data_IF_877452986743
#
_entry.id   IF_877452986743
#
_cell.length_a   1.000
_cell.length_b   1.000
_cell.length_c   1.000
_cell.angle_alpha   90.00
_cell.angle_beta   90.00
_cell.angle_gamma   90.00
#
_symmetry.space_group_name_H-M   'P 1'
#
loop_
_entity.id
_entity.type
_entity.pdbx_description
1 polymer ?
#
# COMPACT_ATOMS: atom_id res chain seq x y z
N UNK A 1 10.96 7.91 -12.81
CA UNK A 1 9.89 7.15 -11.78
C UNK A 1 8.71 6.13 -12.51
N UNK A 2 8.42 5.40 -11.66
CA UNK A 2 7.22 4.13 -12.24
C UNK A 2 6.34 5.35 -12.85
N UNK A 3 5.97 4.79 -13.52
CA UNK A 3 4.07 5.28 -14.00
C UNK A 3 3.16 4.50 -13.19
N UNK A 4 3.17 4.01 -12.25
CA UNK A 4 2.98 3.41 -11.07
C UNK A 4 2.48 4.78 -10.23
N UNK A 5 3.15 5.77 -10.37
CA UNK A 5 3.31 6.69 -8.92
C UNK A 5 3.05 8.13 -9.81
N UNK A 6 2.48 7.94 -11.31
CA UNK A 6 2.04 9.10 -11.98
C UNK A 6 3.10 9.44 -13.25
N UNK A 7 3.11 10.36 -14.11
CA UNK A 7 3.33 10.72 -15.14
C UNK A 7 3.85 12.19 -15.04
N UNK A 8 5.16 12.26 -15.60
CA UNK A 8 5.61 13.64 -15.31
C UNK A 8 6.00 14.50 -16.77
N UNK A 9 5.90 15.53 -16.65
CA UNK A 9 6.10 16.38 -17.79
C UNK A 9 7.43 16.28 -18.29
N UNK A 10 8.79 15.96 -17.54
CA UNK A 10 10.01 15.15 -18.35
C UNK A 10 10.11 14.01 -17.86
N UNK A 11 10.16 13.49 -18.97
CA UNK A 11 10.52 11.60 -18.66
C UNK A 11 11.88 11.37 -18.38
N UNK A 12 11.70 10.91 -16.98
CA UNK A 12 12.95 10.19 -16.57
C UNK A 12 13.41 8.85 -16.85
N UNK A 13 13.50 8.51 -18.16
CA UNK A 13 13.78 6.89 -18.94
C UNK A 13 15.00 6.82 -18.72
N UNK A 14 15.23 5.71 -18.83
CA UNK A 14 16.68 5.06 -18.50
C UNK A 14 16.50 4.41 -19.87
N UNK A 15 17.42 4.22 -20.32
CA UNK A 15 18.07 2.94 -21.74
C UNK A 15 18.74 1.69 -21.43
N UNK A 16 19.02 1.51 -19.99
CA UNK A 16 19.99 0.40 -19.37
C UNK A 16 19.53 -0.57 -19.15
N UNK A 17 17.95 -0.79 -19.40
CA UNK A 17 17.71 -1.89 -18.60
C UNK A 17 16.88 -2.38 -19.89
N UNK A 18 16.96 -3.97 -19.87
CA UNK A 18 16.44 -4.63 -20.99
C UNK A 18 14.96 -4.96 -20.79
N UNK A 19 14.26 -5.35 -21.83
CA UNK A 19 13.34 -5.58 -21.90
C UNK A 19 12.28 -6.36 -20.65
N UNK A 20 13.31 -7.77 -21.12
CA UNK A 20 12.95 -8.88 -20.23
C UNK A 20 13.13 -8.74 -18.20
N UNK A 21 13.91 -7.83 -18.36
CA UNK A 21 13.83 -7.11 -17.06
C UNK A 21 12.83 -6.26 -16.61
N UNK A 22 12.95 -5.23 -17.92
CA UNK A 22 11.48 -4.24 -17.72
C UNK A 22 10.08 -4.90 -17.16
N UNK A 23 9.93 -5.94 -17.64
CA UNK A 23 8.95 -6.88 -17.92
C UNK A 23 8.09 -7.29 -16.92
N UNK A 24 9.73 -8.13 -15.85
CA UNK A 24 9.53 -8.44 -14.94
C UNK A 24 9.33 -7.72 -13.80
N UNK A 25 10.10 -6.37 -13.73
CA UNK A 25 9.51 -5.41 -12.59
C UNK A 25 8.24 -4.98 -12.95
N UNK A 26 7.44 -5.16 -13.66
CA UNK A 26 6.35 -4.72 -13.81
C UNK A 26 5.36 -5.73 -13.41
N UNK A 27 5.48 -6.86 -13.73
CA UNK A 27 4.58 -7.86 -13.51
C UNK A 27 4.60 -7.75 -12.26
N UNK A 28 5.96 -8.42 -11.92
CA UNK A 28 5.84 -8.78 -10.17
C UNK A 28 6.14 -7.75 -8.51
N UNK A 29 6.57 -6.57 -9.16
CA UNK A 29 6.62 -5.36 -8.52
C UNK A 29 5.87 -4.42 -8.51
N UNK A 30 6.01 -3.51 -9.80
CA UNK A 30 5.45 -2.71 -10.05
C UNK A 30 3.71 -2.59 -9.88
N UNK A 31 3.38 -3.53 -10.81
CA UNK A 31 2.12 -4.03 -10.61
C UNK A 31 1.39 -4.51 -8.81
N UNK A 32 1.83 -4.67 -8.17
CA UNK A 32 1.36 -4.85 -6.67
C UNK A 32 1.93 -3.44 -6.33
N UNK A 33 2.94 -2.95 -6.36
CA UNK A 33 3.19 -1.17 -5.63
C UNK A 33 1.45 -0.49 -6.70
N UNK A 34 1.10 -0.41 -7.51
CA UNK A 34 0.39 -0.03 -8.27
C UNK A 34 -1.55 -0.19 -7.58
N UNK A 35 -1.63 -1.20 -7.25
CA UNK A 35 -2.79 -1.81 -7.09
C UNK A 35 -3.25 -2.67 -5.61
N UNK A 36 -2.06 -2.94 -4.96
CA UNK A 36 -2.10 -3.49 -3.48
C UNK A 36 -0.99 -3.05 -2.30
N UNK A 37 -0.89 -1.44 -1.82
CA UNK A 37 -0.13 -1.12 -1.40
C UNK A 37 -1.04 0.00 -1.13
N UNK A 38 -0.61 0.72 0.18
CA UNK A 38 -1.07 2.32 0.49
C UNK A 38 -1.06 3.64 -0.37
N UNK A 39 0.39 3.27 -1.01
CA UNK A 39 0.60 4.32 -2.52
C UNK A 39 -0.81 3.90 -3.81
N UNK A 40 -1.20 3.05 -3.60
CA UNK A 40 -2.09 2.40 -4.89
C UNK A 40 -3.51 3.36 -4.38
N UNK A 41 -3.69 3.22 -2.73
CA UNK A 41 -4.96 4.08 -2.43
C UNK A 41 -4.76 5.70 -2.60
N UNK A 42 -3.50 6.21 -2.00
CA UNK A 42 -3.50 7.94 -2.38
C UNK A 42 -3.40 8.13 -3.98
N UNK A 43 -3.29 7.10 -4.67
CA UNK A 43 -3.76 7.54 -6.35
C UNK A 43 -4.89 8.01 -6.39
N UNK A 44 -5.55 7.00 -5.85
CA UNK A 44 -6.86 7.35 -6.00
C UNK A 44 -8.09 8.85 -5.47
N UNK A 45 -7.65 8.54 -4.11
CA UNK A 45 -7.65 9.80 -2.97
C UNK A 45 -7.49 11.15 -3.76
N UNK A 46 -6.52 10.58 -4.11
CA UNK A 46 -5.45 12.05 -4.81
C UNK A 46 -6.11 12.20 -6.90
N UNK A 47 -7.20 11.79 -7.21
CA UNK A 47 -7.27 11.87 -8.83
C UNK A 47 -6.18 11.23 -9.38
N UNK A 48 -5.23 11.28 -9.46
CA UNK A 48 -3.88 10.46 -10.25
C UNK A 48 -4.75 9.09 -10.80
N UNK A 49 -5.42 8.22 -9.88
CA UNK A 49 -6.40 7.20 -11.20
C UNK A 49 -7.55 7.29 -10.77
N UNK A 50 -8.96 7.11 -12.00
CA UNK A 50 -10.12 7.54 -11.49
C UNK A 50 -10.65 6.67 -10.69
N UNK A 51 -11.59 7.03 -10.03
CA UNK A 51 -12.40 6.26 -8.90
C UNK A 51 -12.70 4.97 -9.53
N UNK A 52 -13.40 4.46 -10.27
CA UNK A 52 -13.43 3.26 -11.06
C UNK A 52 -12.15 2.11 -11.06
N UNK A 53 -11.34 2.43 -10.91
CA UNK A 53 -9.71 1.66 -10.68
C UNK A 53 -9.76 0.93 -9.30
N UNK A 54 -10.61 1.45 -8.50
CA UNK A 54 -10.85 1.34 -7.01
C UNK A 54 -11.44 -0.67 -6.86
N UNK A 55 -12.10 -0.39 -7.88
CA UNK A 55 -12.09 -2.21 -8.32
C UNK A 55 -11.04 -3.19 -8.80
N UNK A 56 -9.59 -2.63 -9.01
CA UNK A 56 -8.90 -3.09 -9.42
C UNK A 56 -7.39 -3.42 -8.27
N UNK A 57 -7.97 -2.59 -6.69
CA UNK A 57 -7.38 -2.90 -5.80
C UNK A 57 -7.58 -4.58 -5.33
N UNK A 58 -6.20 -4.92 -4.76
CA UNK A 58 -5.99 -6.27 -4.44
C UNK A 58 -6.67 -6.62 -3.20
N UNK A 59 -6.38 -5.06 -2.19
CA UNK A 59 -7.00 -5.11 -1.04
C UNK A 59 -6.23 -6.41 -0.05
N UNK A 60 -4.99 -6.73 -0.57
CA UNK A 60 -3.87 -7.78 0.46
C UNK A 60 -3.03 -7.20 1.61
N UNK A 61 -2.98 -6.36 1.06
CA UNK A 61 -1.42 -5.73 2.04
C UNK A 61 -2.03 -3.96 2.70
N UNK A 62 -3.08 -4.23 2.05
CA UNK A 62 -3.73 -2.60 2.84
C UNK A 62 -5.29 -3.11 3.34
N UNK A 63 -5.51 -3.05 5.03
CA UNK A 63 -6.71 -3.26 5.11
C UNK A 63 -7.25 -2.34 5.65
N UNK A 64 -8.77 -2.13 5.68
CA UNK A 64 -9.20 -0.61 5.79
C UNK A 64 -10.41 -1.11 7.48
N UNK A 65 -10.61 -0.76 8.19
CA UNK A 65 -11.01 -1.07 9.37
C UNK A 65 -12.22 0.11 9.82
N UNK A 66 -12.87 0.06 10.03
CA UNK A 66 -14.38 1.13 10.27
C UNK A 66 -13.88 1.25 12.27
N UNK A 67 -13.46 2.36 12.72
CA UNK A 67 -13.45 2.45 14.33
C UNK A 67 -14.38 3.76 14.37
N UNK A 68 -15.47 3.16 14.75
CA UNK A 68 -16.21 3.62 15.50
C UNK A 68 -16.81 3.50 17.19
N UNK A 69 -17.17 3.83 18.00
CA UNK A 69 -17.14 3.67 19.15
C UNK A 69 -18.81 3.19 19.28
N UNK A 70 -19.30 2.93 18.54
CA UNK A 70 -21.00 1.93 18.26
C UNK A 70 -20.33 0.67 18.16
N UNK A 71 -21.59 0.34 17.20
CA UNK A 71 -21.81 -0.76 16.60
C UNK A 71 -20.99 -1.46 15.77
N UNK A 72 -20.32 -0.69 15.02
CA UNK A 72 -20.05 -0.39 14.01
C UNK A 72 -18.26 -1.03 13.60
N UNK A 73 -17.97 -1.17 15.08
CA UNK A 73 -16.35 -0.81 15.03
C UNK A 73 -15.79 -2.27 14.60
N UNK A 74 -14.71 -2.27 14.15
CA UNK A 74 -14.14 -3.34 13.38
C UNK A 74 -14.43 -4.17 12.14
N UNK A 75 -15.42 -3.54 11.40
CA UNK A 75 -16.07 -3.68 10.32
C UNK A 75 -14.66 -3.17 9.37
N UNK A 76 -14.79 -4.44 8.32
CA UNK A 76 -13.30 -4.51 7.44
C UNK A 76 -14.44 -3.27 5.67
N UNK A 77 -13.66 -2.81 5.71
CA UNK A 77 -14.00 -1.82 4.78
C UNK A 77 -12.94 -1.80 3.17
N UNK A 78 -13.64 -2.01 1.80
CA UNK A 78 -13.12 -2.21 0.99
C UNK A 78 -13.60 -0.68 0.04
N UNK A 79 -12.31 0.04 -1.02
CA UNK A 79 -12.97 0.95 -1.62
C UNK A 79 -14.09 0.53 -2.89
N UNK A 80 -14.70 1.33 -3.48
CA UNK A 80 -15.43 0.76 -4.66
C UNK A 80 -15.62 2.37 -5.50
N UNK A 81 -16.03 2.57 -6.33
CA UNK A 81 -16.81 3.06 -7.37
C UNK A 81 -18.07 3.95 -6.66
N UNK A 82 -18.47 4.98 -6.24
CA UNK A 82 -19.84 5.40 -6.61
C UNK A 82 -20.46 5.26 -7.49
N UNK A 83 -21.69 4.93 -6.83
CA UNK A 83 -22.95 4.89 -7.92
C UNK A 83 -22.71 5.93 -9.17
N UNK A 84 -22.59 6.94 -9.79
CA UNK A 84 -22.36 8.07 -10.70
C UNK A 84 -20.90 7.87 -11.07
N UNK A 85 -20.01 6.94 -10.43
CA UNK A 85 -18.48 6.66 -10.68
C UNK A 85 -17.53 7.76 -10.30
N UNK A 86 -17.93 8.95 -9.56
CA UNK A 86 -17.10 10.06 -9.49
C UNK A 86 -16.08 9.80 -8.61
N UNK A 87 -16.59 9.44 -7.42
CA UNK A 87 -15.42 9.35 -6.11
C UNK A 87 -15.65 7.26 -6.07
N UNK A 88 -14.37 6.95 -5.00
CA UNK A 88 -14.10 6.17 -4.95
C UNK A 88 -14.62 6.10 -3.09
N UNK A 89 -15.43 5.50 -2.65
CA UNK A 89 -16.52 5.48 -1.44
C UNK A 89 -16.15 3.81 -0.84
N UNK A 90 -15.93 4.21 0.62
CA UNK A 90 -15.72 2.86 1.73
C UNK A 90 -16.72 1.97 1.77
N UNK A 91 -17.23 0.83 1.29
CA UNK A 91 -18.12 0.07 1.30
C UNK A 91 -17.51 -1.26 2.53
N UNK A 92 -18.50 -1.89 3.09
CA UNK A 92 -18.36 -3.49 3.85
C UNK A 92 -17.61 -4.40 2.60
N UNK A 93 -16.56 -4.62 3.32
CA UNK A 93 -15.97 -5.95 2.43
C UNK A 93 -17.89 -7.56 3.12
N UNK A 94 -17.97 -8.10 2.00
CA UNK A 94 -18.91 -9.09 2.55
C UNK A 94 -17.75 -9.64 3.71
N UNK A 95 -18.82 -10.27 5.18
CA UNK A 95 -18.44 -10.18 6.19
C UNK A 95 -19.55 -10.82 7.12
N UNK A 96 -18.74 -11.49 8.05
CA UNK A 96 -20.05 -11.64 9.34
C UNK A 96 -19.43 -11.42 11.03
N UNK A 97 -19.96 -10.53 11.56
CA UNK A 97 -19.68 -10.23 13.01
C UNK A 97 -20.77 -11.17 14.17
N UNK A 98 -19.52 -11.99 14.79
CA UNK A 98 -20.26 -13.20 15.80
C UNK A 98 -19.44 -12.18 16.95
N UNK A 99 -20.81 -11.82 17.68
CA UNK A 99 -20.48 -11.14 19.30
C UNK A 99 -20.28 -12.20 20.10
N UNK A 100 -19.02 -12.33 21.02
CA UNK A 100 -19.16 -13.00 22.13
C UNK A 100 -19.72 -12.94 23.39
N UNK A 101 -19.92 -13.70 24.39
CA UNK A 101 -20.80 -13.63 25.46
C UNK A 101 -19.74 -12.50 26.20
N UNK A 102 -18.67 -12.29 26.03
CA UNK A 102 -17.89 -11.31 26.42
C UNK A 102 -18.69 -9.56 26.25
N UNK A 103 -19.23 -9.71 25.00
CA UNK A 103 -19.59 -8.26 24.29
C UNK A 103 -18.63 -8.23 23.28
N UNK A 104 -17.20 -8.76 22.81
CA UNK A 104 -16.35 -8.45 22.04
C UNK A 104 -17.17 -9.18 21.13
N UNK A 105 -16.84 -8.02 19.81
CA UNK A 105 -17.15 -8.28 18.21
C UNK A 105 -16.07 -9.22 17.59
N UNK A 106 -16.24 -10.34 16.78
CA UNK A 106 -15.41 -10.58 15.35
C UNK A 106 -15.79 -10.93 14.33
N UNK A 107 -14.79 -10.54 13.64
CA UNK A 107 -15.43 -10.11 12.18
C UNK A 107 -14.60 -10.52 10.95
N UNK A 108 -15.43 -11.36 9.98
CA UNK A 108 -14.85 -12.75 9.44
C UNK A 108 -15.06 -12.78 8.39
N UNK A 109 -14.38 -12.37 7.35
CA UNK A 109 -14.30 -12.43 5.93
C UNK A 109 -15.10 -14.17 5.28
N UNK A 110 -15.18 -14.30 4.38
CA UNK A 110 -15.70 -15.67 4.10
C UNK A 110 -14.77 -16.77 3.97
N UNK A 111 -13.67 -16.25 3.32
CA UNK A 111 -12.39 -17.50 3.77
C UNK A 111 -12.09 -17.47 4.92
N UNK A 112 -12.70 -17.10 5.79
CA UNK A 112 -12.04 -17.15 7.29
C UNK A 112 -13.25 -17.91 8.08
N UNK A 113 -14.59 -17.96 7.39
CA UNK A 113 -15.18 -18.83 8.26
C UNK A 113 -15.51 -19.93 7.82
N UNK A 114 -14.07 -20.93 8.47
CA UNK A 114 -13.85 -22.41 8.64
C UNK A 114 -14.35 -22.73 10.17
N UNK A 115 -14.45 -24.35 10.19
CA UNK A 115 -14.36 -24.54 11.47
C UNK A 115 -13.58 -23.82 12.76
N UNK A 116 -12.44 -23.89 12.64
CA UNK A 116 -11.07 -23.98 13.90
C UNK A 116 -11.48 -22.41 13.99
N UNK A 117 -11.85 -21.33 13.24
CA UNK A 117 -11.81 -19.84 13.74
C UNK A 117 -13.60 -19.57 14.28
N UNK A 118 -14.40 -21.11 14.37
CA UNK A 118 -15.70 -20.67 14.42
C UNK A 118 -16.12 -21.89 15.92
N UNK A 119 -14.83 -22.32 16.27
CA UNK A 119 -15.03 -23.75 17.16
C UNK A 119 -15.69 -22.64 18.52
N UNK A 120 -15.61 -21.74 18.76
CA UNK A 120 -15.58 -20.77 20.21
C UNK A 120 -16.99 -20.56 20.17
N UNK A 121 -17.68 -19.98 18.70
CA UNK A 121 -19.01 -19.55 18.80
C UNK A 121 -19.95 -21.33 18.63
N UNK A 122 -19.53 -21.88 18.14
CA UNK A 122 -19.98 -23.18 18.29
C UNK A 122 -20.44 -24.23 19.61
N UNK A 123 -19.52 -23.96 20.36
CA UNK A 123 -19.58 -24.29 21.27
C UNK A 123 -20.06 -23.60 22.81
N UNK A 124 -20.09 -22.17 22.59
CA UNK A 124 -21.28 -21.04 23.09
C UNK A 124 -21.50 -20.57 22.49
N UNK A 125 -23.28 -20.73 22.28
CA UNK A 125 -24.25 -19.79 21.65
C UNK A 125 -23.71 -18.46 21.03
N UNK A 126 -23.34 -18.08 20.39
CA UNK A 126 -23.27 -16.64 19.64
C UNK A 126 -24.20 -15.86 20.19
N UNK A 127 -24.04 -14.30 20.89
CA UNK A 127 -25.32 -13.97 21.53
C UNK A 127 -25.68 -13.09 20.08
N UNK A 128 -25.27 -12.64 19.42
CA UNK A 128 -25.31 -12.03 18.56
C UNK A 128 -24.52 -12.29 16.54
N UNK A 129 -25.20 -12.49 15.75
CA UNK A 129 -24.60 -12.48 14.22
C UNK A 129 -25.14 -11.44 13.31
N UNK A 130 -24.28 -10.50 12.84
CA UNK A 130 -24.55 -9.67 12.11
C UNK A 130 -23.80 -10.09 10.62
N UNK A 131 -24.33 -10.13 9.39
CA UNK A 131 -23.99 -10.18 8.17
C UNK A 131 -23.59 -8.82 7.35
N UNK A 132 -22.72 -8.59 6.49
CA UNK A 132 -22.37 -7.07 5.84
C UNK A 132 -22.45 -7.81 4.42
N UNK A 133 -22.35 -6.81 3.64
CA UNK A 133 -22.47 -6.70 1.90
C UNK A 133 -23.50 -6.56 1.44
N UNK A 134 -23.47 -6.41 0.05
CA UNK A 134 -24.72 -6.75 -1.05
C UNK A 134 -25.69 -7.83 -0.75
N UNK A 135 -26.50 -8.07 -1.20
CA UNK A 135 -27.44 -8.64 -0.70
C UNK A 135 -27.59 -10.35 -1.60
N UNK A 136 -27.36 -10.58 -2.12
CA UNK A 136 -26.59 -11.66 -2.59
C UNK A 136 -24.96 -12.19 -1.92
N UNK A 137 -23.94 -11.09 -1.60
CA UNK A 137 -23.34 -12.05 -0.64
C UNK A 137 -23.96 -12.05 0.31
N UNK A 138 -24.77 -11.39 1.59
CA UNK A 138 -25.63 -11.88 2.43
C UNK A 138 -25.99 -13.11 2.42
N UNK A 139 -26.94 -13.53 1.34
CA UNK A 139 -26.82 -14.74 1.03
C UNK A 139 -26.52 -15.56 1.38
N UNK A 140 -24.97 -15.65 0.25
CA UNK A 140 -24.22 -16.57 0.63
C UNK A 140 -23.27 -16.64 1.41
N UNK A 141 -23.13 -16.15 2.47
CA UNK A 141 -22.29 -15.73 3.95
C UNK A 141 -23.09 -17.14 4.89
N UNK A 142 -24.98 -16.18 4.34
CA UNK A 142 -26.12 -16.64 5.19
C UNK A 142 -25.94 -18.45 5.12
N UNK A 143 -25.45 -19.29 3.70
CA UNK A 143 -25.61 -20.86 3.37
C UNK A 143 -24.21 -20.99 3.60
N UNK A 144 -23.32 -20.39 3.93
CA UNK A 144 -22.07 -21.26 4.19
C UNK A 144 -21.94 -20.74 5.71
N UNK A 145 -23.07 -20.04 6.62
CA UNK A 145 -22.80 -19.98 8.12
C UNK A 145 -23.84 -21.41 8.68
N UNK A 146 -24.99 -21.76 7.93
CA UNK A 146 -25.45 -23.03 7.39
C UNK A 146 -24.88 -23.95 7.27
N UNK A 147 -24.28 -24.18 6.11
CA UNK A 147 -23.28 -25.64 5.96
C UNK A 147 -22.32 -25.62 7.17
N UNK A 148 -21.79 -24.75 7.69
CA UNK A 148 -21.16 -25.06 9.42
C UNK A 148 -21.58 -25.17 10.42
N UNK A 149 -23.21 -25.65 10.73
CA UNK A 149 -23.90 -25.64 11.99
C UNK A 149 -23.97 -24.63 13.07
N UNK A 150 -23.65 -23.45 12.18
CA UNK A 150 -24.60 -22.00 13.19
C UNK A 150 -25.99 -21.56 12.38
N UNK A 151 -26.74 -22.00 13.23
CA UNK A 151 -28.22 -20.84 12.87
C UNK A 151 -28.34 -20.24 13.32
N UNK A 152 -29.23 -18.97 12.44
CA UNK A 152 -29.67 -17.86 13.35
C UNK A 152 -31.03 -18.09 12.91
N UNK A 153 -31.99 -17.27 13.63
CA UNK A 153 -33.33 -16.83 13.82
C UNK A 153 -33.29 -16.21 13.30
N UNK A 154 -32.84 -14.70 13.62
CA UNK A 154 -33.43 -13.34 12.54
C UNK A 154 -31.95 -12.55 12.23
N UNK A 155 -31.58 -12.35 10.92
CA UNK A 155 -30.54 -11.30 10.44
C UNK A 155 -31.14 -10.09 10.68
N UNK A 156 -30.74 -9.29 11.09
CA UNK A 156 -30.66 -7.47 10.67
C UNK A 156 -29.87 -7.23 9.40
N UNK A 157 -30.77 -6.83 8.58
CA UNK A 157 -29.69 -6.42 7.52
C UNK A 157 -29.89 -5.38 7.36
N UNK A 158 -28.16 -4.74 7.50
CA UNK A 158 -27.76 -3.25 7.71
C UNK A 158 -27.07 -3.03 6.03
N UNK A 159 -27.93 -1.82 5.72
CA UNK A 159 -27.53 -1.45 3.68
C UNK A 159 -26.65 -0.83 4.25
N UNK A 160 -26.01 -0.55 3.11
CA UNK A 160 -24.79 0.49 3.14
C UNK A 160 -24.71 1.88 3.26
N UNK A 161 -26.07 2.07 3.29
CA UNK A 161 -26.37 3.96 3.82
C UNK A 161 -26.39 4.29 5.10
N UNK A 162 -26.59 2.88 6.30
CA UNK A 162 -25.96 3.34 7.56
C UNK A 162 -24.55 3.67 7.66
N UNK A 163 -24.01 2.98 6.77
CA UNK A 163 -22.75 3.73 7.26
C UNK A 163 -22.00 4.60 6.88
N UNK A 164 -22.47 5.97 5.87
CA UNK A 164 -22.94 7.05 5.03
C UNK A 164 -23.21 8.21 5.63
N UNK A 165 -24.36 7.58 6.12
CA UNK A 165 -24.70 8.87 7.33
C UNK A 165 -24.54 9.53 8.42
N UNK A 166 -23.78 8.77 8.78
CA UNK A 166 -22.73 9.12 10.12
C UNK A 166 -21.76 10.04 9.50
N UNK A 167 -21.70 11.36 10.50
CA UNK A 167 -21.08 12.31 10.23
C UNK A 167 -19.40 12.96 10.07
N UNK A 168 -18.86 11.62 10.79
CA UNK A 168 -17.48 11.19 11.24
C UNK A 168 -17.61 10.02 11.51
N UNK A 169 -16.70 9.11 10.49
CA UNK A 169 -16.17 7.52 10.53
C UNK A 169 -14.54 8.14 10.44
N UNK A 170 -14.01 7.34 11.44
CA UNK A 170 -12.76 7.22 11.50
C UNK A 170 -12.29 5.81 10.91
N UNK A 171 -11.55 5.92 9.87
CA UNK A 171 -10.78 4.47 9.16
C UNK A 171 -9.32 4.26 9.68
N UNK A 172 -9.12 3.09 10.39
CA UNK A 172 -7.63 2.64 10.58
C UNK A 172 -7.05 1.65 9.01
N UNK A 173 -5.94 2.06 8.85
CA UNK A 173 -5.39 1.70 7.45
C UNK A 173 -3.98 0.73 8.07
N UNK A 174 -4.74 -0.59 8.30
CA UNK A 174 -3.57 -1.05 8.58
C UNK A 174 -2.86 -1.81 7.33
N UNK A 175 -1.23 -1.36 7.42
CA UNK A 175 -0.59 -1.74 5.79
C UNK A 175 0.35 -2.73 6.52
N UNK A 176 0.65 -3.49 5.41
CA UNK A 176 1.38 -4.68 5.50
C UNK A 176 2.63 -4.34 4.30
N UNK A 177 4.31 -3.78 4.67
CA UNK A 177 4.84 -4.25 3.84
C UNK A 177 5.95 -4.68 3.50
N UNK A 178 4.99 -6.00 2.14
CA UNK A 178 6.49 -6.68 2.11
C UNK A 178 7.53 -6.40 1.60
N UNK A 179 8.23 -7.87 1.40
CA UNK A 179 9.45 -7.74 0.65
C UNK A 179 9.14 -7.14 -0.72
N UNK A 180 8.33 -7.41 -1.33
CA UNK A 180 8.19 -7.24 -2.72
C UNK A 180 7.05 -5.76 -3.08
N UNK A 181 6.69 -4.67 -2.02
CA UNK A 181 7.02 -3.26 -2.31
C UNK A 181 8.47 -3.19 -1.87
N UNK A 182 8.92 -3.11 -1.15
CA UNK A 182 9.78 -3.21 -0.63
C UNK A 182 10.77 -2.80 -1.35
N UNK A 183 11.12 -4.13 -2.44
CA UNK A 183 11.56 -4.23 -3.32
C UNK A 183 11.27 -3.03 -4.51
N UNK A 184 10.26 -3.33 -5.33
CA UNK A 184 9.77 -2.34 -5.60
C UNK A 184 9.91 -0.47 -5.61
N UNK A 185 10.31 -0.28 -4.40
CA UNK A 185 10.57 1.63 -4.57
C UNK A 185 12.08 0.67 -4.47
N UNK A 186 13.00 0.33 -3.80
CA UNK A 186 14.30 -0.05 -4.13
C UNK A 186 14.34 0.42 -5.60
N UNK A 187 13.32 -0.59 -6.48
CA UNK A 187 13.54 -0.17 -8.20
C UNK A 187 14.14 0.93 -8.20
N UNK A 188 13.18 2.01 -7.83
CA UNK A 188 13.00 3.73 -7.90
C UNK A 188 13.79 3.88 -7.53
N UNK A 189 14.48 3.91 -6.10
CA UNK A 189 15.99 4.05 -5.85
C UNK A 189 17.42 4.13 -6.72
N UNK A 190 17.06 2.72 -7.00
CA UNK A 190 18.12 1.84 -8.14
C UNK A 190 18.39 3.17 -9.49
N UNK A 191 17.25 3.04 -9.83
CA UNK A 191 17.02 3.86 -11.27
C UNK A 191 17.15 5.18 -10.92
N UNK A 192 17.03 5.82 -9.94
CA UNK A 192 17.25 7.40 -9.18
C UNK A 192 18.54 7.45 -9.21
N UNK A 193 19.21 6.77 -8.94
CA UNK A 193 20.74 6.47 -8.63
C UNK A 193 21.35 6.11 -10.34
N UNK A 194 20.75 5.42 -10.97
CA UNK A 194 21.33 5.15 -12.76
C UNK A 194 21.16 6.49 -13.33
N UNK A 195 20.51 7.16 -13.07
CA UNK A 195 20.04 8.14 -13.84
C UNK A 195 20.59 9.98 -12.90
N UNK A 196 21.15 9.51 -12.06
CA UNK A 196 21.81 10.82 -11.52
C UNK A 196 23.52 10.38 -11.60
N UNK A 197 23.64 9.07 -11.31
CA UNK A 197 25.66 8.81 -11.80
C UNK A 197 25.63 8.19 -12.98
N UNK A 198 24.84 7.83 -13.73
CA UNK A 198 25.03 7.24 -14.97
C UNK A 198 25.03 5.96 -14.60
N UNK A 199 24.37 5.38 -15.94
CA UNK A 199 23.96 3.53 -15.99
C UNK A 199 25.41 3.09 -16.45
N UNK A 200 26.65 3.89 -16.30
CA UNK A 200 27.76 2.84 -16.44
C UNK A 200 28.19 2.80 -15.00
N UNK A 201 28.31 3.69 -13.94
CA UNK A 201 28.66 3.75 -12.83
C UNK A 201 27.86 2.45 -11.93
N UNK A 202 26.76 2.97 -12.34
CA UNK A 202 25.44 1.90 -11.26
C UNK A 202 25.77 0.09 -11.92
N UNK A 203 26.34 -0.13 -13.03
CA UNK A 203 26.78 -0.87 -13.78
C UNK A 203 28.07 -1.60 -12.95
N UNK A 204 28.80 -0.81 -12.38
CA UNK A 204 30.27 -1.58 -11.59
C UNK A 204 29.56 -2.69 -10.77
N UNK A 205 30.51 -3.45 -10.38
CA UNK A 205 30.37 -4.44 -9.60
C UNK A 205 30.24 -4.62 -7.97
N UNK A 206 30.60 -3.35 -7.59
CA UNK A 206 29.96 -2.48 -6.52
C UNK A 206 29.07 -2.64 -5.99
N UNK A 207 27.84 -2.50 -6.90
CA UNK A 207 26.63 -2.29 -6.83
C UNK A 207 25.87 -3.19 -6.87
N UNK A 208 26.24 -4.56 -7.39
CA UNK A 208 25.87 -6.11 -7.48
C UNK A 208 24.86 -6.80 -6.15
N UNK A 209 24.79 -5.99 -4.69
CA UNK A 209 24.47 -6.50 -3.84
C UNK A 209 23.10 -5.57 -4.20
N UNK A 210 23.02 -4.28 -4.37
CA UNK A 210 21.57 -3.43 -4.76
C UNK A 210 21.14 -4.05 -5.42
N UNK A 211 21.42 -4.21 -7.19
CA UNK A 211 20.68 -4.95 -8.33
C UNK A 211 20.55 -6.46 -7.98
N UNK A 212 21.28 -7.23 -7.25
CA UNK A 212 20.41 -8.83 -6.55
C UNK A 212 19.44 -8.39 -5.75
N UNK A 213 19.43 -7.62 -4.69
CA UNK A 213 18.18 -7.61 -4.15
C UNK A 213 17.36 -7.34 -4.88
N UNK A 214 17.12 -5.66 -5.88
CA UNK A 214 16.27 -5.40 -6.61
C UNK A 214 15.61 -6.20 -7.79
N UNK A 215 16.34 -7.29 -7.58
CA UNK A 215 15.53 -8.36 -8.94
C UNK A 215 15.24 -9.88 -8.32
N UNK A 216 15.82 -10.11 -7.44
CA UNK A 216 15.94 -11.41 -6.97
C UNK A 216 15.39 -11.27 -5.33
N UNK A 217 15.21 -10.11 -4.05
CA UNK A 217 15.42 -10.51 -2.73
C UNK A 217 16.68 -10.98 -2.27
N UNK A 218 17.74 -11.13 -3.23
CA UNK A 218 19.01 -12.36 -2.54
C UNK A 218 20.16 -10.82 -2.34
N UNK A 219 19.86 -10.31 -0.97
CA UNK A 219 20.88 -9.73 -0.09
C UNK A 219 21.42 -10.08 0.89
N UNK A 220 22.73 -10.16 1.09
CA UNK A 220 23.53 -11.03 2.75
C UNK A 220 23.70 -9.94 3.82
N UNK A 221 22.69 -9.16 3.89
CA UNK A 221 22.58 -8.14 5.14
C UNK A 221 21.37 -7.28 4.42
N UNK A 222 20.49 -6.49 5.96
CA UNK A 222 19.32 -5.60 6.01
C UNK A 222 20.19 -4.24 5.29
N UNK A 223 20.30 -4.50 3.43
CA UNK A 223 20.54 -3.41 2.86
C UNK A 223 18.85 -2.63 2.46
N UNK A 224 17.95 -2.80 2.66
CA UNK A 224 16.75 -1.74 2.79
C UNK A 224 16.37 -1.37 3.89
N UNK A 225 15.44 -0.21 3.95
CA UNK A 225 14.81 0.36 5.26
C UNK A 225 13.75 0.53 4.81
N UNK A 226 12.51 0.49 5.78
CA UNK A 226 11.39 1.00 5.39
C UNK A 226 11.04 2.41 6.53
N UNK A 227 10.33 3.08 6.59
CA UNK A 227 10.46 3.85 7.73
C UNK A 227 8.92 4.91 7.15
N UNK A 228 7.81 5.12 8.03
CA UNK A 228 6.96 5.78 8.13
C UNK A 228 6.54 7.21 8.02
N UNK A 229 7.98 8.04 7.98
CA UNK A 229 7.82 9.04 7.52
C UNK A 229 9.06 9.52 6.21
N UNK A 230 8.56 10.97 6.19
CA UNK A 230 9.26 11.27 5.38
C UNK A 230 10.34 12.31 5.48
N UNK A 231 11.75 11.67 5.39
CA UNK A 231 13.09 12.72 5.93
C UNK A 231 13.46 13.43 4.54
N UNK A 232 12.87 13.05 3.26
CA UNK A 232 13.12 13.84 2.54
C UNK A 232 12.66 15.12 2.00
N UNK A 233 11.32 15.29 2.85
CA UNK A 233 10.73 16.75 2.68
C UNK A 233 10.59 17.39 4.10
N UNK A 234 11.25 18.45 3.65
CA UNK A 234 10.72 19.50 5.18
C UNK A 234 9.61 19.65 6.16
N UNK A 235 10.03 20.15 7.38
CA UNK A 235 8.17 20.64 7.84
C UNK A 235 7.72 21.55 7.06
N UNK A 236 8.12 22.29 6.28
CA UNK A 236 6.95 22.76 5.65
C UNK A 236 6.66 22.26 4.66
N UNK A 237 6.46 21.22 4.58
CA UNK A 237 5.96 20.22 3.05
C UNK A 237 5.15 19.21 3.64
N UNK A 238 4.75 18.97 5.20
CA UNK A 238 3.91 17.69 5.70
C UNK A 238 2.67 17.60 4.98
N UNK A 239 2.10 19.09 4.40
CA UNK A 239 1.24 18.68 3.82
C UNK A 239 1.02 18.24 2.37
N UNK A 240 2.53 18.22 1.95
CA UNK A 240 2.23 18.26 0.37
C UNK A 240 2.57 16.50 -0.42
N UNK A 241 1.35 16.31 -1.17
CA UNK A 241 1.96 14.57 -1.53
C UNK A 241 2.37 14.70 -2.88
N UNK A 242 3.66 14.87 -2.42
CA UNK A 242 4.64 14.53 -3.72
C UNK A 242 5.81 13.18 -3.03
N UNK A 243 6.02 12.58 -4.53
CA UNK A 243 7.33 12.07 -4.08
C UNK A 243 8.99 12.85 -4.03
N UNK A 244 9.23 11.96 -2.98
CA UNK A 244 11.37 12.53 -3.14
C UNK A 244 12.05 10.95 -3.65
N UNK A 245 12.89 11.41 -4.46
CA UNK A 245 14.31 10.49 -4.36
C UNK A 245 15.39 11.42 -3.55
N UNK A 246 16.32 10.80 -3.13
CA UNK A 246 17.65 11.44 -2.93
C UNK A 246 18.79 10.24 -3.02
N UNK A 247 20.19 11.12 -2.99
CA UNK A 247 21.24 9.97 -2.92
C UNK A 247 22.03 10.99 -1.93
N UNK A 248 22.71 9.94 -0.83
CA UNK A 248 23.61 10.51 0.52
C UNK A 248 24.43 9.46 1.13
N UNK A 249 24.88 10.10 1.95
CA UNK A 249 25.79 9.08 3.17
C UNK A 249 25.34 8.46 4.31
N UNK A 250 25.29 7.21 4.36
CA UNK A 250 25.25 6.84 5.48
C UNK A 250 26.14 5.57 6.31
N UNK A 251 27.29 5.79 6.83
CA UNK A 251 27.93 5.16 7.77
C UNK A 251 29.17 4.05 6.79
N UNK A 252 29.31 4.59 5.42
CA UNK A 252 30.61 4.04 5.00
C UNK A 252 29.66 3.89 3.49
N UNK A 253 28.37 3.91 3.57
CA UNK A 253 27.98 3.24 2.37
C UNK A 253 27.35 4.94 1.67
N UNK A 254 26.84 4.68 0.32
CA UNK A 254 25.81 5.42 -0.94
C UNK A 254 24.74 4.59 -0.66
N UNK A 255 23.70 5.50 0.23
CA UNK A 255 22.27 5.55 -0.01
C UNK A 255 21.52 6.32 -0.63
N UNK A 256 20.98 5.33 -1.51
CA UNK A 256 19.68 5.93 -2.40
C UNK A 256 18.58 6.29 -1.08
N UNK A 257 17.35 6.96 -1.20
CA UNK A 257 16.27 7.24 -0.61
C UNK A 257 14.77 7.46 -1.46
N UNK A 258 13.86 6.74 -1.35
CA UNK A 258 12.81 7.26 -1.82
C UNK A 258 11.52 7.41 -1.24
N UNK A 259 11.46 9.13 -0.52
CA UNK A 259 9.78 8.90 0.08
C UNK A 259 8.65 9.23 -1.01
N UNK A 260 7.31 8.16 -0.82
CA UNK A 260 6.00 7.92 -1.61
C UNK A 260 4.90 8.49 -1.36
N UNK A 261 4.45 9.86 -2.14
CA UNK A 261 3.51 10.87 -1.24
C UNK A 261 3.98 11.27 0.05
N UNK A 262 5.01 11.87 -0.10
CA UNK A 262 5.39 11.91 1.88
C UNK A 262 4.81 11.29 2.89
N UNK A 263 4.32 9.93 2.96
CA UNK A 263 3.96 9.25 3.74
C UNK A 263 5.32 8.16 3.85
N UNK A 264 5.64 7.35 3.42
CA UNK A 264 6.21 6.05 3.20
C UNK A 264 7.74 6.01 2.74
N UNK A 265 8.32 6.25 3.46
CA UNK A 265 10.44 6.45 3.26
C UNK A 265 11.11 4.83 3.12
N UNK A 266 11.99 4.48 1.74
CA UNK A 266 12.16 3.60 1.40
C UNK A 266 13.80 3.80 1.30
N UNK A 267 15.00 3.34 2.28
CA UNK A 267 16.02 3.55 1.39
C UNK A 267 16.99 1.92 1.46
N UNK A 268 17.74 2.67 0.51
CA UNK A 268 18.14 1.14 -0.15
C UNK A 268 20.04 1.35 -0.32
N UNK A 269 20.43 0.83 0.40
CA UNK A 269 22.18 0.90 0.61
C UNK A 269 22.44 0.43 -0.98
N UNK A 270 23.61 1.32 -1.87
CA UNK A 270 23.52 0.99 -3.27
C UNK A 270 25.20 0.39 -3.20
N UNK A 271 26.21 0.66 -2.29
CA UNK A 271 27.73 0.28 -2.54
C UNK A 271 28.29 0.84 -1.01
N UNK A 272 29.64 0.50 -0.75
CA UNK A 272 30.18 1.01 0.14
C UNK A 272 31.01 2.13 -0.73
N UNK A 273 31.11 3.36 -0.26
CA UNK A 273 31.65 4.65 -0.63
C UNK A 273 32.06 6.19 0.11
N UNK A 274 32.84 6.47 0.11
CA UNK A 274 33.16 7.54 0.53
C UNK A 274 32.90 8.93 0.04
N UNK A 275 32.14 10.24 0.61
CA UNK A 275 31.56 10.77 0.31
C UNK A 275 32.05 11.93 -0.80
N UNK A 276 33.29 11.38 -1.33
CA UNK A 276 33.68 12.48 -2.09
C UNK A 276 33.98 11.53 -3.42
N UNK A 277 33.48 10.46 -3.51
CA UNK A 277 33.28 9.60 -4.70
C UNK A 277 31.97 9.92 -5.56
N UNK A 278 30.92 10.16 -5.39
CA UNK A 278 29.86 10.85 -5.60
C UNK A 278 28.97 11.77 -5.30
N UNK A 279 28.40 12.29 -6.09
CA UNK A 279 27.39 13.67 -5.45
C UNK A 279 26.09 13.23 -4.82
N UNK A 280 25.73 14.30 -3.75
CA UNK A 280 24.78 13.81 -3.63
C UNK A 280 23.52 14.94 -4.57
N UNK A 281 22.26 13.97 -4.39
CA UNK A 281 21.44 14.75 -4.88
C UNK A 281 19.69 14.16 -4.30
N UNK A 282 19.07 15.39 -4.71
CA UNK A 282 17.77 15.12 -4.19
C UNK A 282 16.75 15.86 -5.17
N UNK A 283 15.79 15.37 -5.96
CA UNK A 283 14.05 15.69 -6.60
C UNK A 283 13.35 15.35 -5.81
N UNK A 284 12.27 16.29 -5.82
CA UNK A 284 10.91 16.04 -5.88
C UNK A 284 10.11 15.86 -6.96
N UNK A 285 9.28 15.16 -6.94
CA UNK A 285 8.06 15.01 -8.00
C UNK A 285 6.85 15.10 -7.89
N UNK A 286 6.45 16.01 -8.33
CA UNK A 286 4.35 16.14 -7.77
C UNK A 286 3.81 15.49 -8.51
N UNK A 287 2.86 14.77 -8.40
CA UNK A 287 2.17 13.92 -9.61
C UNK A 287 1.09 14.53 -9.72
N UNK A 288 0.64 15.89 -9.15
CA UNK A 288 -0.79 16.74 -9.42
C UNK A 288 -0.25 17.46 -10.60
N UNK A 289 1.09 18.10 -10.53
CA UNK A 289 1.34 19.58 -11.04
C UNK A 289 2.25 18.64 -12.01
N UNK A 290 2.79 17.09 -12.35
CA UNK A 290 3.78 16.54 -13.16
C UNK A 290 5.06 17.23 -13.49
N UNK A 291 5.25 18.19 -11.88
CA UNK A 291 6.43 18.57 -12.53
C UNK A 291 7.73 17.87 -11.01
N UNK A 292 8.60 18.37 -11.56
CA UNK A 292 10.20 17.64 -11.21
C UNK A 292 11.20 18.96 -10.81
N UNK A 293 11.40 19.05 -9.34
CA UNK A 293 12.60 19.90 -9.22
C UNK A 293 13.49 19.37 -8.51
N UNK A 294 14.42 20.23 -8.52
CA UNK A 294 16.16 19.41 -7.80
C UNK A 294 15.78 20.72 -6.60
N UNK A 295 16.22 19.82 -5.79
CA UNK A 295 15.97 20.65 -4.06
C UNK A 295 17.47 20.55 -3.66
N UNK A 296 17.60 21.72 -2.70
CA UNK A 296 19.23 22.16 -2.13
C UNK A 296 19.28 20.44 -1.19
N UNK A 297 20.86 20.29 -1.07
CA UNK A 297 21.02 19.35 0.07
C UNK A 297 21.26 20.56 1.04
N UNK A 298 20.44 19.92 2.14
CA UNK A 298 21.41 20.24 3.56
C UNK A 298 22.70 19.94 4.29
N UNK A 299 23.62 21.23 4.20
CA UNK A 299 24.89 20.98 4.75
C UNK A 299 25.27 20.61 5.63
#
# INVERSE_FOLDING_TARGET
MSRALGSFAQNWTLDCVCDSCNEYFANNLELPLGRDSREALLRIDLGLRPASAASDLLNRRVRMTLQDPGQFDGIRLMLQPSEDGAEAVPVPVPQVALRRKSGEWRFLVEKELVPQNLEEFMTAAAVEIRIYGAGSDCQRLRERLNALGIGFEQTKHLTNQLITEQASVSVIHDINVDETLVRAACKIVFNYAAKVLSAEIVRHHRFDAARRFVRYGDAPNPIATVQHISVLVGPDAESARVHACGLGWDRGYLVGLASLFNEVTYGLRLCRAEPEEFVAARHFFDPLTRTIREAPIAS
#
